data_IF_388196144688
#
_entry.id   IF_388196144688
#
_cell.length_a   1.000
_cell.length_b   1.000
_cell.length_c   1.000
_cell.angle_alpha   90.00
_cell.angle_beta   90.00
_cell.angle_gamma   90.00
#
_symmetry.space_group_name_H-M   'P 1'
#
loop_
_entity.id
_entity.type
_entity.pdbx_description
1 polymer ?
#
# COMPACT_ATOMS: atom_id res chain seq x y z
N UNK A 1 5.22 14.73 -29.97
CA UNK A 1 5.26 14.77 -28.51
C UNK A 1 5.48 13.25 -27.77
N UNK A 2 6.46 13.04 -27.52
CA UNK A 2 6.59 11.44 -26.68
C UNK A 2 5.89 11.81 -24.92
N UNK A 3 4.67 11.50 -24.89
CA UNK A 3 4.17 11.33 -23.69
C UNK A 3 5.54 11.05 -22.69
N UNK A 4 5.11 11.85 -21.54
CA UNK A 4 6.43 12.36 -20.52
C UNK A 4 5.64 11.06 -19.25
N UNK A 5 7.08 10.16 -19.18
CA UNK A 5 7.05 8.92 -18.31
C UNK A 5 6.14 9.00 -16.76
N UNK A 6 5.47 8.76 -16.50
CA UNK A 6 5.08 8.36 -15.09
C UNK A 6 5.90 8.40 -14.42
N UNK A 7 5.21 8.36 -12.86
CA UNK A 7 6.15 8.20 -11.95
C UNK A 7 5.48 7.23 -10.90
N UNK A 8 6.02 6.74 -10.35
CA UNK A 8 5.21 6.03 -9.14
C UNK A 8 6.15 5.94 -7.91
N UNK A 9 5.15 5.94 -6.62
CA UNK A 9 5.89 6.25 -5.50
C UNK A 9 5.60 4.47 -4.85
N UNK A 10 6.52 3.78 -4.44
CA UNK A 10 5.86 2.77 -3.84
C UNK A 10 6.62 2.55 -2.33
N UNK A 11 5.98 2.78 -1.46
CA UNK A 11 6.43 2.43 0.09
C UNK A 11 6.65 0.95 0.49
N UNK A 12 7.41 0.15 1.22
CA UNK A 12 7.35 -0.63 1.76
C UNK A 12 8.25 -1.76 0.52
N UNK A 13 9.32 -0.66 -0.56
CA UNK A 13 9.36 -1.55 -1.73
C UNK A 13 10.46 -3.13 -1.72
N UNK A 14 10.90 -3.36 -0.75
CA UNK A 14 11.93 -4.05 -0.45
C UNK A 14 11.94 -5.55 -0.40
N UNK A 15 10.72 -6.03 -0.40
CA UNK A 15 9.69 -7.28 -0.64
C UNK A 15 8.28 -7.35 -0.99
N UNK A 16 7.83 -8.70 -0.99
CA UNK A 16 6.15 -9.02 -1.15
C UNK A 16 5.77 -8.07 -2.00
N UNK A 17 5.05 -7.31 -1.34
CA UNK A 17 4.21 -6.62 -3.08
C UNK A 17 4.86 -5.37 -3.09
N UNK A 18 5.56 -4.70 -2.70
CA UNK A 18 6.20 -3.53 -2.79
C UNK A 18 7.54 -4.08 -3.96
N UNK A 19 7.95 -5.12 -3.32
CA UNK A 19 9.05 -5.75 -4.88
C UNK A 19 8.36 -5.52 -6.05
N UNK A 20 7.28 -6.22 -6.10
CA UNK A 20 6.55 -6.88 -7.43
C UNK A 20 6.33 -5.56 -7.65
N UNK A 21 5.19 -4.88 -6.77
CA UNK A 21 4.82 -3.28 -7.65
C UNK A 21 5.95 -2.76 -8.45
N UNK A 22 7.23 -2.55 -7.75
CA UNK A 22 8.28 -1.82 -8.84
C UNK A 22 8.50 -2.42 -9.81
N UNK A 23 9.16 -3.67 -10.13
CA UNK A 23 8.62 -4.82 -11.60
C UNK A 23 7.50 -4.25 -12.36
N UNK A 24 6.35 -4.58 -11.58
CA UNK A 24 5.25 -4.69 -12.71
C UNK A 24 4.85 -2.80 -12.90
N UNK A 25 5.39 -1.73 -12.10
CA UNK A 25 4.90 -0.36 -12.56
C UNK A 25 6.36 -0.12 -13.76
N UNK A 26 7.76 -0.98 -13.35
CA UNK A 26 8.77 -0.70 -14.66
C UNK A 26 8.59 -1.01 -16.31
N UNK A 27 7.70 -2.57 -15.92
CA UNK A 27 7.24 -3.36 -17.38
C UNK A 27 5.98 -2.42 -18.20
N UNK A 28 5.35 -1.70 -17.49
CA UNK A 28 4.46 -0.71 -17.86
C UNK A 28 5.24 0.80 -17.95
N UNK A 29 6.20 1.16 -18.22
CA UNK A 29 7.35 2.16 -18.90
C UNK A 29 7.02 2.92 -17.48
N UNK A 30 6.37 2.98 -16.15
CA UNK A 30 7.01 3.88 -15.13
C UNK A 30 8.51 4.64 -14.75
N UNK A 31 8.76 5.65 -14.44
CA UNK A 31 9.88 5.34 -13.12
C UNK A 31 9.24 5.31 -11.81
N UNK A 32 10.35 4.39 -11.60
CA UNK A 32 9.51 4.19 -9.90
C UNK A 32 10.23 4.91 -8.99
N UNK A 33 10.01 5.53 -7.52
CA UNK A 33 10.65 6.19 -6.36
C UNK A 33 10.14 4.97 -4.76
N UNK A 34 11.35 3.72 -5.33
CA UNK A 34 10.75 3.01 -4.03
C UNK A 34 11.74 3.03 -2.73
N UNK A 35 10.63 2.88 -2.21
CA UNK A 35 10.94 3.07 -0.37
C UNK A 35 10.89 1.88 0.42
N UNK A 36 11.76 2.00 1.04
CA UNK A 36 11.85 1.07 2.51
C UNK A 36 13.04 1.05 3.25
N UNK A 37 12.96 0.78 4.75
CA UNK A 37 13.86 1.09 5.32
C UNK A 37 15.69 0.20 5.15
N UNK A 38 15.27 -1.18 4.36
CA UNK A 38 16.79 -1.78 3.79
C UNK A 38 16.53 -1.87 2.81
N UNK A 39 16.25 -0.75 1.72
CA UNK A 39 16.28 -1.03 0.20
C UNK A 39 17.50 -0.76 -0.21
N UNK A 40 17.88 -1.89 -1.56
CA UNK A 40 19.54 -1.60 -1.65
C UNK A 40 19.31 -0.68 -2.94
N UNK A 41 20.58 0.17 -3.54
CA UNK A 41 20.42 1.05 -4.61
C UNK A 41 20.35 -0.10 -5.75
N UNK A 42 19.11 0.85 -6.63
CA UNK A 42 18.93 0.03 -7.70
C UNK A 42 20.13 0.32 -8.98
N UNK A 43 20.24 -0.99 -9.96
CA UNK A 43 21.09 -0.83 -10.98
C UNK A 43 20.16 0.33 -12.24
N UNK A 44 18.65 0.03 -12.28
CA UNK A 44 17.86 0.63 -12.90
C UNK A 44 17.67 1.98 -12.79
N UNK A 45 18.22 2.56 -13.91
CA UNK A 45 18.44 4.33 -13.79
C UNK A 45 16.84 4.85 -13.76
N UNK A 46 15.73 4.46 -14.06
CA UNK A 46 14.86 4.65 -13.70
C UNK A 46 13.88 4.17 -12.50
N UNK A 47 14.32 3.57 -11.80
CA UNK A 47 14.28 3.57 -10.36
C UNK A 47 15.54 3.92 -9.21
N UNK A 48 14.77 5.18 -8.51
CA UNK A 48 15.21 5.60 -7.57
C UNK A 48 14.69 4.76 -5.95
N UNK A 49 16.40 4.66 -5.67
CA UNK A 49 15.59 3.54 -4.17
C UNK A 49 15.95 5.03 -2.99
N UNK A 50 15.40 5.32 -1.95
CA UNK A 50 15.15 6.02 -0.57
C UNK A 50 15.33 4.78 0.35
N UNK A 51 15.97 5.15 1.11
CA UNK A 51 16.32 4.06 2.37
C UNK A 51 15.94 4.90 3.26
N UNK A 52 14.76 4.28 4.11
CA UNK A 52 14.25 5.34 5.35
C UNK A 52 12.79 4.39 5.69
N UNK A 53 12.45 4.60 7.01
CA UNK A 53 11.59 4.63 7.84
C UNK A 53 9.83 5.35 7.69
N UNK A 54 9.02 5.06 6.86
CA UNK A 54 7.97 5.88 6.74
C UNK A 54 7.56 6.84 8.00
N UNK A 55 7.45 6.16 9.44
CA UNK A 55 7.19 6.70 10.45
C UNK A 55 8.27 7.74 10.49
N UNK A 56 9.35 8.09 10.09
CA UNK A 56 10.50 9.75 10.18
C UNK A 56 10.09 10.00 9.06
N UNK A 57 9.14 11.53 9.38
CA UNK A 57 8.79 13.03 8.73
C UNK A 57 10.14 12.98 7.68
N UNK A 58 11.13 12.64 7.76
CA UNK A 58 12.25 13.24 7.22
C UNK A 58 12.29 12.37 5.98
N UNK A 59 12.07 10.76 6.16
CA UNK A 59 11.70 10.13 4.96
C UNK A 59 10.60 10.30 4.39
N UNK A 60 9.48 10.87 4.69
CA UNK A 60 8.93 11.37 3.66
C UNK A 60 9.07 12.52 2.75
N UNK A 61 9.82 13.62 3.61
CA UNK A 61 10.61 14.68 2.89
C UNK A 61 11.08 14.57 1.93
N UNK A 62 12.07 13.29 1.77
CA UNK A 62 13.21 13.09 0.97
C UNK A 62 12.49 12.11 -0.15
N UNK A 63 11.46 11.31 0.24
CA UNK A 63 10.32 10.61 -1.14
C UNK A 63 10.73 12.06 -2.12
N UNK A 64 9.96 12.51 -1.39
CA UNK A 64 8.65 13.95 -2.35
C UNK A 64 10.15 14.69 -3.25
N UNK A 65 11.06 15.47 -2.33
CA UNK A 65 11.99 16.30 -2.88
C UNK A 65 13.21 15.35 -3.37
N UNK A 66 13.64 14.31 -3.54
CA UNK A 66 14.68 13.67 -4.11
C UNK A 66 14.13 12.60 -5.21
N UNK A 67 13.08 12.49 -5.76
CA UNK A 67 11.97 12.06 -6.56
C UNK A 67 11.37 13.28 -7.52
N UNK A 68 10.95 14.06 -7.09
CA UNK A 68 10.57 15.39 -7.76
C UNK A 68 11.84 16.44 -8.89
N UNK A 69 13.35 15.93 -8.00
CA UNK A 69 14.42 16.31 -8.30
C UNK A 69 14.96 15.27 -9.75
N UNK A 70 14.52 14.20 -9.08
CA UNK A 70 15.10 13.13 -10.29
C UNK A 70 14.08 12.47 -11.16
N UNK A 71 12.95 13.20 -11.06
CA UNK A 71 11.42 12.44 -12.05
C UNK A 71 10.72 13.91 -12.61
N UNK A 72 10.95 14.74 -11.81
CA UNK A 72 10.14 16.02 -12.56
C UNK A 72 8.51 16.06 -11.66
N UNK A 73 8.32 14.73 -11.48
CA UNK A 73 6.80 14.88 -11.25
C UNK A 73 6.36 13.50 -10.25
N UNK A 74 5.28 13.13 -10.09
CA UNK A 74 4.64 12.31 -8.85
C UNK A 74 3.42 11.95 -9.68
N UNK A 75 2.66 11.07 -9.94
CA UNK A 75 1.59 9.80 -10.75
C UNK A 75 0.73 9.32 -9.67
N UNK A 76 1.51 8.08 -9.00
CA UNK A 76 0.98 7.62 -8.57
C UNK A 76 1.59 7.19 -6.71
N UNK A 77 0.83 7.19 -6.12
CA UNK A 77 1.95 6.47 -4.71
C UNK A 77 0.73 5.21 -4.26
N UNK A 78 1.58 4.32 -3.92
CA UNK A 78 1.36 3.03 -3.25
C UNK A 78 1.47 3.40 -1.88
N UNK A 79 0.96 3.41 -1.13
CA UNK A 79 1.10 3.21 0.65
C UNK A 79 0.91 1.53 0.80
N UNK A 80 2.04 1.06 0.44
CA UNK A 80 2.49 -0.42 1.03
C UNK A 80 3.10 -0.84 2.23
N UNK A 81 3.34 -0.05 2.57
CA UNK A 81 4.56 -0.21 3.87
C UNK A 81 3.18 -0.25 5.54
N UNK A 82 3.54 -1.55 5.87
CA UNK A 82 3.06 -1.22 6.65
C UNK A 82 3.46 -2.76 7.62
N UNK A 83 3.36 -2.87 9.10
CA UNK A 83 3.22 -4.06 9.64
C UNK A 83 1.70 -4.28 10.27
N UNK A 84 1.71 -5.80 10.68
CA UNK A 84 0.95 -6.59 10.82
C UNK A 84 1.10 -7.42 12.31
N UNK A 85 0.68 -7.09 12.91
CA UNK A 85 0.92 -8.55 14.44
C UNK A 85 -0.73 -9.15 14.63
N UNK A 86 -0.66 -10.03 14.69
CA UNK A 86 -2.24 -10.73 15.59
C UNK A 86 -1.51 -11.34 16.89
N UNK A 87 -2.47 -10.57 18.01
CA UNK A 87 -2.50 -11.27 19.68
C UNK A 87 -4.00 -10.95 19.54
N UNK A 88 -4.27 -11.25 20.85
CA UNK A 88 -5.56 -11.13 21.71
C UNK A 88 -4.88 -9.31 22.03
N UNK A 89 -6.24 -8.79 22.59
CA UNK A 89 -5.96 -7.01 22.90
C UNK A 89 -5.42 -7.35 23.77
N UNK A 90 -5.35 -8.53 25.06
CA UNK A 90 -4.56 -8.21 26.58
C UNK A 90 -2.92 -8.41 26.37
N UNK A 91 -3.07 -8.68 25.39
CA UNK A 91 -1.54 -9.24 24.61
C UNK A 91 -0.32 -8.12 24.33
N UNK A 92 -1.07 -7.38 23.59
CA UNK A 92 -0.33 -5.70 23.20
C UNK A 92 0.56 -4.99 23.96
N UNK A 93 1.73 -4.69 23.65
CA UNK A 93 2.75 -4.12 24.24
C UNK A 93 2.33 -2.85 24.03
N UNK A 94 2.85 -1.87 24.97
CA UNK A 94 2.81 -0.21 24.13
C UNK A 94 4.11 -0.10 22.73
N UNK A 95 4.79 -0.86 23.13
CA UNK A 95 5.41 -1.07 21.84
C UNK A 95 4.97 -1.45 20.48
N UNK A 96 4.37 -2.47 20.94
CA UNK A 96 3.35 -3.20 19.25
C UNK A 96 2.46 -1.91 19.19
N UNK A 97 1.69 -1.29 19.83
CA UNK A 97 0.92 -0.01 19.96
C UNK A 97 1.42 1.04 19.46
N UNK A 98 2.58 1.51 19.73
CA UNK A 98 3.58 2.67 19.29
C UNK A 98 4.28 2.35 17.92
N UNK A 99 4.41 1.23 17.48
CA UNK A 99 4.81 0.76 16.11
C UNK A 99 3.95 0.69 14.80
N UNK A 100 3.13 0.36 15.59
CA UNK A 100 2.13 -0.36 14.64
C UNK A 100 1.09 1.09 14.00
N UNK A 101 0.76 2.18 14.86
CA UNK A 101 0.58 3.24 14.54
C UNK A 101 1.24 4.31 13.87
N UNK A 102 2.80 4.35 14.58
CA UNK A 102 3.77 4.67 13.59
C UNK A 102 3.90 4.30 11.95
N UNK A 103 4.04 3.26 12.05
CA UNK A 103 4.21 2.69 10.46
C UNK A 103 3.01 2.71 9.76
N UNK A 104 2.03 2.80 10.03
CA UNK A 104 0.44 2.03 9.32
C UNK A 104 -0.01 3.64 9.27
N UNK A 105 -0.57 4.24 10.17
CA UNK A 105 -1.14 5.31 10.28
C UNK A 105 -0.48 6.76 10.00
N UNK A 106 0.45 6.66 10.27
CA UNK A 106 1.94 7.88 10.45
C UNK A 106 3.05 7.83 9.46
N UNK A 107 2.80 6.77 8.85
CA UNK A 107 3.29 6.83 7.75
C UNK A 107 2.79 6.55 6.04
N UNK A 108 1.39 6.04 6.27
CA UNK A 108 0.64 7.20 5.50
C UNK A 108 0.53 8.47 5.76
N UNK A 109 0.03 9.06 6.63
CA UNK A 109 -0.42 10.49 6.65
C UNK A 109 0.77 11.05 6.17
N UNK A 110 1.83 11.46 6.56
CA UNK A 110 3.30 11.95 6.64
C UNK A 110 3.59 11.86 4.72
N UNK A 111 3.49 10.55 4.27
CA UNK A 111 3.93 10.75 2.54
C UNK A 111 2.41 11.48 1.71
N UNK A 112 1.89 10.71 2.18
CA UNK A 112 0.42 10.94 1.39
C UNK A 112 -0.05 12.37 1.40
N UNK A 113 0.23 13.22 2.83
CA UNK A 113 0.35 14.16 2.65
C UNK A 113 1.46 14.98 2.09
N UNK A 114 2.66 14.89 1.56
CA UNK A 114 3.64 15.13 0.78
C UNK A 114 2.91 15.08 -0.92
N UNK A 115 2.81 13.98 -0.95
CA UNK A 115 2.63 13.53 -2.46
C UNK A 115 1.29 14.04 -2.62
N UNK A 116 0.83 14.46 -1.82
CA UNK A 116 -0.79 14.56 -2.70
C UNK A 116 -1.01 16.24 -2.85
N UNK A 117 0.00 17.23 -2.17
CA UNK A 117 0.03 18.18 -2.64
C UNK A 117 0.95 18.23 -4.03
N UNK A 118 1.96 17.50 -4.37
CA UNK A 118 2.40 17.49 -5.69
C UNK A 118 1.26 17.15 -6.69
N UNK A 119 0.69 16.22 -6.58
CA UNK A 119 -0.55 15.77 -7.37
C UNK A 119 -1.77 17.09 -7.65
N UNK A 120 -1.65 17.32 -6.62
CA UNK A 120 -3.38 19.03 -7.15
C UNK A 120 -2.31 19.91 -7.91
N UNK A 121 -0.86 20.15 -7.10
CA UNK A 121 -0.36 20.97 -8.06
C UNK A 121 -0.39 20.80 -9.09
N UNK A 122 -0.05 19.31 -9.86
CA UNK A 122 -0.03 19.10 -11.22
C UNK A 122 -1.96 19.13 -11.55
N UNK A 123 -2.95 18.53 -10.99
CA UNK A 123 -3.97 18.54 -11.11
C UNK A 123 -4.49 16.99 -11.56
N UNK A 124 -3.26 16.26 -11.09
CA UNK A 124 -3.83 14.46 -11.46
C UNK A 124 -2.87 13.78 -10.81
N UNK A 125 -3.54 12.55 -10.64
CA UNK A 125 -2.71 11.54 -9.78
C UNK A 125 -3.64 10.69 -9.00
N UNK A 126 -3.26 9.20 -8.65
CA UNK A 126 -3.88 8.01 -8.12
C UNK A 126 -3.01 7.77 -7.03
N UNK A 127 -3.52 7.47 -5.57
CA UNK A 127 -3.00 7.01 -4.62
C UNK A 127 -4.46 5.48 -4.36
N UNK A 128 -3.22 4.56 -3.76
CA UNK A 128 -3.54 3.34 -3.55
C UNK A 128 -3.14 2.92 -1.74
N UNK A 129 -4.12 2.75 -0.96
CA UNK A 129 -3.92 2.57 0.13
C UNK A 129 -4.09 0.12 0.48
N UNK A 130 -3.11 -0.18 1.13
CA UNK A 130 -3.26 -1.72 1.26
C UNK A 130 -3.52 -1.78 2.26
N UNK A 131 -4.79 -1.98 2.60
CA UNK A 131 -5.82 -2.50 3.59
C UNK A 131 -5.91 -3.58 4.02
N UNK A 132 -7.04 -4.50 4.59
CA UNK A 132 -6.85 -5.76 4.70
C UNK A 132 -8.74 -6.02 4.95
N UNK A 133 -8.75 -7.72 4.49
CA UNK A 133 -10.28 -7.40 4.64
C UNK A 133 -10.94 -8.27 5.62
N UNK A 134 -10.03 -8.22 7.18
CA UNK A 134 -10.21 -8.57 8.10
C UNK A 134 -11.04 -7.20 9.18
N UNK A 135 -10.57 -6.16 8.50
CA UNK A 135 -11.86 -4.78 8.59
C UNK A 135 -13.16 -4.77 8.31
N UNK A 136 -13.53 -5.85 7.26
CA UNK A 136 -15.27 -6.26 6.85
C UNK A 136 -15.15 -7.67 7.45
N UNK A 137 -14.31 -8.39 7.64
CA UNK A 137 -14.76 -9.36 8.25
C UNK A 137 -13.97 -10.03 9.45
N UNK A 138 -14.33 -9.93 10.48
CA UNK A 138 -13.00 -10.34 11.55
C UNK A 138 -13.26 -12.04 11.77
N UNK A 139 -11.93 -12.19 12.38
CA UNK A 139 -11.70 -14.00 12.11
C UNK A 139 -11.76 -14.14 13.77
N UNK A 140 -11.65 -14.79 14.35
CA UNK A 140 -11.72 -15.27 15.68
C UNK A 140 -10.04 -16.04 15.91
N UNK A 141 -9.77 -16.94 14.80
CA UNK A 141 -8.74 -17.15 14.81
C UNK A 141 -7.19 -16.34 14.83
N UNK A 142 -8.09 -15.45 14.21
CA UNK A 142 -6.68 -14.11 13.73
C UNK A 142 -6.91 -13.02 14.52
N UNK A 143 -6.81 -12.99 16.01
CA UNK A 143 -7.17 -11.86 16.38
C UNK A 143 -6.03 -10.67 16.38
N UNK A 144 -6.56 -9.50 15.75
CA UNK A 144 -5.79 -8.39 14.97
C UNK A 144 -6.43 -6.84 15.15
N UNK A 145 -6.93 -6.59 16.46
CA UNK A 145 -7.35 -5.48 16.91
C UNK A 145 -6.45 -4.13 16.23
N UNK A 146 -5.40 -4.35 16.60
CA UNK A 146 -4.71 -2.53 16.23
C UNK A 146 -4.18 -2.50 14.39
N UNK A 147 -4.52 -3.91 13.97
CA UNK A 147 -4.22 -3.95 12.21
C UNK A 147 -5.77 -3.28 11.97
N UNK A 148 -7.02 -3.71 12.45
CA UNK A 148 -8.01 -3.46 12.42
C UNK A 148 -8.22 -2.02 12.30
N UNK A 149 -7.83 -2.04 13.29
CA UNK A 149 -8.04 -0.48 13.90
C UNK A 149 -7.19 0.62 12.65
N UNK A 150 -5.57 0.43 12.21
CA UNK A 150 -5.28 1.33 11.81
C UNK A 150 -5.80 1.23 10.08
N UNK A 151 -6.09 0.05 9.71
CA UNK A 151 -5.98 -0.59 8.18
C UNK A 151 -7.53 -0.21 7.88
N UNK A 152 -8.58 -0.10 9.12
CA UNK A 152 -10.01 0.46 8.78
C UNK A 152 -9.79 2.01 8.99
N UNK A 153 -8.71 2.55 9.58
CA UNK A 153 -8.46 3.86 9.38
C UNK A 153 -7.86 4.66 8.36
N UNK A 154 -7.38 3.52 7.51
CA UNK A 154 -7.01 3.81 5.94
C UNK A 154 -8.59 3.82 5.33
N UNK A 155 -8.97 2.69 5.36
CA UNK A 155 -10.18 2.69 4.62
C UNK A 155 -11.00 3.37 4.77
N UNK A 156 -11.29 4.18 5.60
CA UNK A 156 -12.06 5.14 5.94
C UNK A 156 -11.56 6.82 5.51
N UNK A 157 -10.09 7.01 5.44
CA UNK A 157 -9.34 8.22 4.87
C UNK A 157 -9.26 7.92 3.41
N UNK A 158 -9.53 6.37 2.34
CA UNK A 158 -9.34 6.66 1.29
C UNK A 158 -10.41 7.33 0.73
N UNK A 159 -11.96 6.88 1.16
CA UNK A 159 -12.89 7.65 0.98
C UNK A 159 -13.13 9.02 1.59
N UNK A 160 -12.64 9.64 2.35
CA UNK A 160 -12.82 10.86 2.52
C UNK A 160 -12.23 11.78 1.65
N UNK A 161 -10.56 11.10 1.11
CA UNK A 161 -9.68 11.72 0.56
C UNK A 161 -9.94 11.63 -1.17
N UNK A 162 -10.79 10.24 -1.35
CA UNK A 162 -11.99 10.48 -2.55
C UNK A 162 -12.32 11.67 -3.24
N UNK A 163 -13.16 12.14 -1.98
CA UNK A 163 -14.56 13.27 -2.08
C UNK A 163 -13.22 14.46 -2.07
N UNK A 164 -12.55 14.21 -1.52
CA UNK A 164 -12.08 16.17 -1.19
C UNK A 164 -11.02 16.60 -2.28
N UNK A 165 -10.69 15.46 -3.30
CA UNK A 165 -9.78 15.11 -4.51
C UNK A 165 -10.62 14.92 -5.33
N UNK A 166 -11.83 14.88 -5.73
CA UNK A 166 -12.35 13.93 -7.05
C UNK A 166 -12.40 15.62 -8.09
N UNK A 167 -12.43 16.50 -7.59
CA UNK A 167 -12.55 17.25 -8.52
C UNK A 167 -11.49 18.15 -8.99
N UNK A 168 -10.34 17.61 -8.20
CA UNK A 168 -8.62 18.26 -8.61
C UNK A 168 -8.27 17.39 -9.41
N UNK A 169 -8.49 16.44 -9.47
CA UNK A 169 -7.86 15.36 -10.78
C UNK A 169 -6.98 14.62 -9.85
N UNK A 170 -7.12 14.12 -8.65
CA UNK A 170 -6.96 12.96 -7.92
C UNK A 170 -7.74 11.83 -7.26
N UNK A 171 -7.51 11.05 -7.46
CA UNK A 171 -8.30 9.56 -7.52
C UNK A 171 -7.71 8.40 -6.13
N UNK A 172 -8.27 8.32 -5.68
CA UNK A 172 -8.04 7.59 -4.28
C UNK A 172 -8.53 6.38 -3.86
N UNK A 173 -7.93 5.23 -4.12
CA UNK A 173 -8.57 3.83 -3.96
C UNK A 173 -8.00 2.45 -2.47
N UNK A 174 -8.38 1.87 -2.30
CA UNK A 174 -7.73 0.55 -1.49
C UNK A 174 -7.81 -0.61 -2.23
N UNK A 175 -6.77 -1.58 -1.76
CA UNK A 175 -6.59 -2.57 -1.71
C UNK A 175 -6.83 -3.43 -0.74
N UNK A 176 -7.88 -4.48 -0.65
CA UNK A 176 -7.80 -4.88 0.90
C UNK A 176 -7.79 -6.66 0.81
N UNK A 177 -6.50 -7.15 0.59
CA UNK A 177 -6.15 -8.07 0.78
C UNK A 177 -7.08 -9.18 2.02
N UNK A 178 -6.67 -10.44 1.34
CA UNK A 178 -6.62 -11.76 2.53
C UNK A 178 -5.36 -12.01 2.16
N UNK A 179 -4.88 -13.25 2.98
CA UNK A 179 -3.95 -13.78 3.05
C UNK A 179 -2.79 -14.15 1.95
N UNK A 180 -2.11 -13.71 2.06
CA UNK A 180 -0.83 -13.53 0.29
C UNK A 180 0.14 -14.31 0.71
N UNK A 181 0.77 -15.13 -0.37
CA UNK A 181 2.22 -15.92 0.06
C UNK A 181 3.09 -14.73 -0.28
N UNK A 182 3.76 -14.28 0.90
CA UNK A 182 4.60 -13.62 0.65
C UNK A 182 5.89 -14.08 2.09
N UNK A 183 6.95 -13.56 1.76
CA UNK A 183 8.17 -13.96 3.33
C UNK A 183 7.35 -13.81 4.91
N UNK A 184 6.35 -12.84 4.84
CA UNK A 184 5.94 -12.54 5.85
C UNK A 184 5.13 -13.76 6.34
N UNK A 185 4.87 -14.90 5.40
CA UNK A 185 4.17 -16.26 6.31
C UNK A 185 4.81 -17.50 6.16
N UNK A 186 5.21 -17.94 6.99
CA UNK A 186 6.20 -19.07 7.22
C UNK A 186 5.49 -20.44 6.63
N UNK A 187 6.14 -21.18 5.66
CA UNK A 187 5.63 -22.38 4.90
C UNK A 187 4.76 -23.46 5.44
N UNK A 188 5.04 -23.32 6.63
CA UNK A 188 4.57 -24.55 8.09
C UNK A 188 3.14 -23.68 7.84
N UNK A 189 2.40 -22.68 8.19
CA UNK A 189 1.63 -21.76 8.46
C UNK A 189 0.31 -22.15 6.93
N UNK A 190 1.32 -22.64 5.88
CA UNK A 190 0.14 -21.92 5.11
C UNK A 190 -0.90 -23.07 4.70
N UNK A 191 -0.94 -24.21 4.87
CA UNK A 191 -2.59 -25.22 4.99
C UNK A 191 -3.66 -24.40 6.08
N UNK A 192 -2.81 -23.94 7.02
CA UNK A 192 -3.86 -23.33 8.27
C UNK A 192 -4.38 -21.72 7.72
N UNK A 193 -3.36 -21.36 6.79
CA UNK A 193 -3.58 -19.43 6.01
C UNK A 193 -4.71 -20.56 5.34
N UNK A 194 -4.83 -21.39 4.25
CA UNK A 194 -5.57 -21.47 3.72
C UNK A 194 -6.71 -21.64 3.37
N UNK A 195 -7.12 -22.31 4.72
CA UNK A 195 -8.05 -22.56 5.40
C UNK A 195 -9.55 -21.69 5.73
N UNK A 196 -8.79 -20.28 5.73
CA UNK A 196 -8.85 -19.01 5.96
C UNK A 196 -9.82 -18.54 5.39
N UNK A 197 -9.83 -18.84 3.82
CA UNK A 197 -10.23 -18.45 2.50
C UNK A 197 -11.47 -19.32 1.87
N UNK A 198 -12.96 -19.11 1.69
CA UNK A 198 -13.44 -19.68 1.04
C UNK A 198 -12.98 -20.49 0.01
N UNK A 199 -11.86 -20.10 -0.99
CA UNK A 199 -12.07 -20.26 -2.27
C UNK A 199 -10.59 -21.62 -1.90
N UNK A 200 -10.51 -22.16 -0.48
CA UNK A 200 -9.45 -22.99 -0.09
C UNK A 200 -8.05 -22.74 -0.76
N UNK A 201 -7.52 -21.91 -0.35
CA UNK A 201 -6.04 -21.71 -1.09
C UNK A 201 -5.80 -19.85 -0.20
N UNK A 202 -4.45 -19.73 0.05
CA UNK A 202 -4.03 -18.26 -0.50
C UNK A 202 -3.87 -17.82 -1.29
N UNK A 203 -4.43 -16.09 -1.25
CA UNK A 203 -3.77 -15.25 -2.92
C UNK A 203 -2.28 -15.23 -2.99
N UNK A 204 -1.66 -15.04 -4.50
CA UNK A 204 -0.58 -14.88 -4.66
C UNK A 204 -0.26 -13.47 -5.06
N UNK A 205 0.81 -12.90 -4.53
CA UNK A 205 1.30 -11.23 -4.77
C UNK A 205 0.99 -10.89 -6.52
N UNK A 206 0.99 -11.63 -7.35
CA UNK A 206 0.41 -11.42 -8.32
C UNK A 206 -0.95 -10.86 -8.37
N UNK A 207 -2.07 -11.13 -7.34
CA UNK A 207 -3.22 -11.01 -7.57
C UNK A 207 -3.57 -9.24 -6.87
N UNK A 208 -2.36 -9.27 -6.21
CA UNK A 208 -2.46 -8.34 -5.75
C UNK A 208 -2.04 -6.92 -6.52
N UNK A 209 -1.03 -7.39 -7.04
CA UNK A 209 -0.70 -6.07 -8.17
C UNK A 209 -1.46 -6.33 -9.28
N UNK A 210 -2.33 -7.38 -9.93
CA UNK A 210 -3.21 -6.65 -11.03
C UNK A 210 -4.36 -6.08 -10.46
N UNK A 211 -5.15 -6.14 -9.36
CA UNK A 211 -6.14 -5.53 -8.50
C UNK A 211 -5.21 -4.43 -8.71
N UNK A 212 -4.19 -3.79 -8.22
CA UNK A 212 -3.90 -2.24 -7.95
C UNK A 212 -3.83 -1.47 -9.67
N UNK A 213 -3.04 -2.49 -10.40
CA UNK A 213 -2.75 -1.94 -11.76
C UNK A 213 -4.01 -1.82 -12.75
N UNK A 214 -5.24 -2.93 -12.51
CA UNK A 214 -6.64 -2.40 -13.01
C UNK A 214 -6.89 -1.11 -12.18
N UNK A 215 -6.93 -0.76 -10.65
CA UNK A 215 -7.53 0.68 -10.24
C UNK A 215 -6.23 1.36 -10.51
N UNK A 216 -5.29 1.56 -11.16
CA UNK A 216 -4.44 2.59 -12.18
C UNK A 216 -4.75 2.71 -13.54
N UNK A 217 -5.63 1.62 -13.85
CA UNK A 217 -6.15 2.11 -15.09
C UNK A 217 -7.62 2.28 -15.85
N UNK A 218 -8.24 1.99 -14.43
CA UNK A 218 -9.59 2.53 -14.23
C UNK A 218 -10.15 3.83 -14.01
N UNK A 219 -10.09 5.22 -15.36
CA UNK A 219 -10.40 6.02 -14.72
C UNK A 219 -11.22 6.61 -13.88
N UNK A 220 -12.24 6.25 -14.07
CA UNK A 220 -13.74 6.56 -13.26
C UNK A 220 -14.01 5.68 -12.04
N UNK A 221 -13.02 5.13 -11.29
CA UNK A 221 -13.31 4.15 -9.98
C UNK A 221 -12.41 5.46 -9.07
N UNK A 222 -12.83 6.00 -8.04
CA UNK A 222 -12.25 6.79 -7.05
C UNK A 222 -12.92 6.30 -5.39
N UNK A 223 -12.76 6.38 -4.54
CA UNK A 223 -13.09 6.30 -3.71
C UNK A 223 -13.65 4.32 -2.56
N UNK A 224 -13.28 3.47 -4.02
CA UNK A 224 -13.31 2.02 -3.73
C UNK A 224 -12.63 1.37 -3.28
N UNK A 225 -12.91 0.28 -2.75
CA UNK A 225 -11.84 -0.90 -1.85
C UNK A 225 -12.09 -1.86 -2.45
N UNK A 226 -10.82 -2.70 -3.54
CA UNK A 226 -11.39 -3.94 -3.84
C UNK A 226 -11.05 -5.35 -2.85
N UNK A 227 -11.64 -5.89 -2.70
CA UNK A 227 -11.37 -7.29 -1.60
C UNK A 227 -10.40 -8.48 -3.09
N UNK A 228 -9.20 -8.70 -2.31
CA UNK A 228 -8.50 -9.71 -3.09
C UNK A 228 -8.42 -10.59 -2.04
N UNK A 229 -9.34 -11.58 -1.52
CA UNK A 229 -9.36 -12.08 -0.67
C UNK A 229 -9.51 -13.56 -0.38
N UNK A 230 -10.24 -14.29 -1.56
CA UNK A 230 -10.46 -15.26 -1.67
C UNK A 230 -11.72 -15.81 -1.68
N UNK A 231 -12.69 -14.80 -1.05
CA UNK A 231 -13.95 -14.51 -0.53
C UNK A 231 -13.85 -14.30 0.80
N UNK A 232 -12.90 -13.98 2.14
CA UNK A 232 -13.03 -14.33 3.21
C UNK A 232 -13.91 -13.08 3.57
N UNK A 233 -14.06 -11.58 2.92
CA UNK A 233 -15.11 -11.20 3.46
C UNK A 233 -16.90 -11.08 3.03
N UNK A 234 -16.63 -11.93 1.92
CA UNK A 234 -18.01 -12.43 1.09
C UNK A 234 -18.75 -12.79 2.41
N UNK A 235 -18.11 -13.82 3.19
CA UNK A 235 -18.67 -14.48 4.37
C UNK A 235 -18.26 -15.86 4.29
N UNK A 236 -18.93 -16.96 5.13
CA UNK A 236 -18.73 -18.45 4.97
C UNK A 236 -19.69 -19.32 5.05
#
# INVERSE_FOLDING_TARGET
MGTEQKVAVITGASQGFGAALVKAYRDRNYRVIANSRSIKPSKDSDVLTIAGDVADPKTADRIVQEGLARFGRIDTLINNAGIFIAKPLVEYTEEDYASILATNLGGFFRVTKRVAAEMLKQGSGHIVQITTSLIDHANSNVPSVLASLTKGGLSAATKSLAIEYAKKGVRVNAVAPGVIKTPMHAPETHEFLAGLHPVGHMGEVRDIVDAILFLESAAFITGETIHVDGGQSAGH
#
